data_IF_864730023559
#
_entry.id   IF_864730023559
#
_cell.length_a   1.000
_cell.length_b   1.000
_cell.length_c   1.000
_cell.angle_alpha   90.00
_cell.angle_beta   90.00
_cell.angle_gamma   90.00
#
_symmetry.space_group_name_H-M   'P 1'
#
loop_
_entity.id
_entity.type
_entity.pdbx_description
1 polymer ?
#
# COMPACT_ATOMS: atom_id res chain seq x y z
N UNK A 1 -5.99 -0.95 2.32
CA UNK A 1 -7.07 -1.50 2.64
C UNK A 1 -6.15 -2.90 2.62
N UNK A 2 -4.88 -3.08 2.03
CA UNK A 2 -3.64 -4.25 2.04
C UNK A 2 -3.11 -3.90 3.54
N UNK A 3 -2.48 -3.34 3.64
CA UNK A 3 -2.33 -2.91 5.10
C UNK A 3 -3.64 -3.21 6.70
N UNK A 4 -4.52 -2.35 6.25
CA UNK A 4 -5.52 -2.88 7.42
C UNK A 4 -5.77 -3.93 6.91
N UNK A 5 -6.04 -4.79 5.72
CA UNK A 5 -6.40 -6.19 6.16
C UNK A 5 -5.01 -7.07 6.45
N UNK A 6 -4.14 -6.94 6.56
CA UNK A 6 -3.07 -6.88 7.19
C UNK A 6 -3.15 -7.14 8.68
N UNK A 7 -3.51 -5.85 9.27
CA UNK A 7 -3.50 -5.51 10.69
C UNK A 7 -4.55 -6.71 11.18
N UNK A 8 -5.73 -6.89 10.53
CA UNK A 8 -6.97 -7.32 10.69
C UNK A 8 -6.35 -9.13 10.77
N UNK A 9 -5.64 -9.19 9.52
CA UNK A 9 -4.87 -10.38 9.90
C UNK A 9 -4.08 -10.82 11.02
N UNK A 10 -3.26 -10.00 11.13
CA UNK A 10 -2.34 -10.55 12.71
C UNK A 10 -2.53 -10.31 13.81
N UNK A 11 -3.86 -9.12 14.07
CA UNK A 11 -4.59 -9.08 15.12
C UNK A 11 -5.31 -10.40 15.28
N UNK A 12 -6.13 -11.48 14.26
CA UNK A 12 -6.69 -12.46 14.87
C UNK A 12 -5.66 -13.84 15.19
N UNK A 13 -4.28 -13.63 14.68
CA UNK A 13 -3.32 -14.48 15.36
C UNK A 13 -2.93 -14.01 16.99
N UNK A 14 -2.91 -12.83 17.36
CA UNK A 14 -2.37 -12.25 18.80
C UNK A 14 -3.57 -12.74 19.93
N UNK A 15 -4.83 -12.97 19.01
CA UNK A 15 -5.47 -12.73 20.16
C UNK A 15 -6.05 -13.96 21.15
N UNK A 16 -5.63 -15.07 20.09
CA UNK A 16 -6.18 -16.60 20.39
C UNK A 16 -5.55 -17.94 20.47
N UNK A 17 -4.01 -17.29 20.86
CA UNK A 17 -3.08 -18.82 20.88
C UNK A 17 -2.77 -19.34 19.59
N UNK A 18 -1.75 -20.50 19.55
CA UNK A 18 -1.10 -20.51 18.31
C UNK A 18 -2.21 -21.56 16.75
N UNK A 19 -2.82 -21.87 17.67
CA UNK A 19 -4.10 -22.87 17.08
C UNK A 19 -5.30 -22.82 16.67
N UNK A 20 -6.20 -21.00 16.09
CA UNK A 20 -7.02 -20.67 15.86
C UNK A 20 -6.68 -19.84 14.72
N UNK A 21 -7.52 -20.14 13.54
CA UNK A 21 -7.38 -19.79 12.36
C UNK A 21 -7.83 -17.85 12.35
N UNK A 22 -6.65 -17.34 11.78
CA UNK A 22 -6.70 -15.62 11.49
C UNK A 22 -7.99 -15.50 10.67
N UNK A 23 -8.17 -14.11 10.69
CA UNK A 23 -9.49 -13.38 10.16
C UNK A 23 -8.82 -13.61 9.04
N UNK A 24 -9.48 -13.98 8.12
CA UNK A 24 -9.13 -14.09 6.36
C UNK A 24 -10.32 -13.15 5.74
N UNK A 25 -9.90 -11.80 5.03
CA UNK A 25 -10.61 -11.07 4.26
C UNK A 25 -10.61 -10.94 2.47
N UNK A 26 -11.30 -11.45 1.64
CA UNK A 26 -11.19 -11.90 0.37
C UNK A 26 -11.69 -10.79 -0.35
N UNK A 27 -11.56 -10.73 -1.86
CA UNK A 27 -11.92 -9.65 -2.47
C UNK A 27 -11.68 -8.39 -2.26
N UNK A 28 -10.66 -8.11 -2.21
CA UNK A 28 -10.49 -6.81 -1.89
C UNK A 28 -10.20 -6.04 -2.87
N UNK A 29 -10.38 -4.78 -2.98
CA UNK A 29 -10.80 -3.45 -4.27
C UNK A 29 -10.10 -2.44 -3.38
N UNK A 30 -9.18 -2.15 -3.86
CA UNK A 30 -8.53 -0.58 -3.77
C UNK A 30 -8.68 0.31 -5.04
N UNK A 31 -9.95 0.96 -4.67
CA UNK A 31 -10.32 2.21 -5.24
C UNK A 31 -9.19 3.16 -5.44
N UNK A 32 -8.27 4.02 -4.58
CA UNK A 32 -7.06 4.46 -4.73
C UNK A 32 -6.50 4.37 -5.47
N UNK A 33 -5.70 2.83 -5.76
CA UNK A 33 -4.93 2.75 -6.85
C UNK A 33 -5.51 2.35 -7.97
N UNK A 34 -7.19 2.42 -8.46
CA UNK A 34 -7.77 1.94 -9.25
C UNK A 34 -7.65 3.30 -10.21
N UNK A 35 -7.92 4.64 -9.66
CA UNK A 35 -8.23 5.87 -9.74
C UNK A 35 -6.54 6.89 -10.38
N UNK A 36 -5.59 6.00 -9.43
CA UNK A 36 -4.50 6.81 -9.76
C UNK A 36 -3.66 6.60 -10.61
N UNK A 37 -3.61 5.74 -11.76
CA UNK A 37 -3.03 4.80 -13.38
C UNK A 37 -1.77 4.29 -12.60
N UNK A 38 -1.46 4.24 -11.40
CA UNK A 38 0.29 3.86 -11.05
C UNK A 38 0.05 3.97 -9.25
N UNK A 39 1.07 2.60 -9.61
CA UNK A 39 1.42 2.66 -8.26
C UNK A 39 1.97 3.84 -6.98
N UNK A 40 2.34 4.39 -7.86
CA UNK A 40 2.95 6.13 -7.42
C UNK A 40 1.92 6.65 -7.05
N UNK A 41 0.86 6.89 -7.90
CA UNK A 41 -0.22 8.32 -7.45
C UNK A 41 -1.38 7.33 -6.73
N UNK A 42 -1.98 7.53 -5.83
CA UNK A 42 -2.94 7.31 -5.38
C UNK A 42 -4.51 8.12 -5.18
N UNK A 43 -5.19 8.18 -5.45
CA UNK A 43 -6.19 9.04 -5.29
C UNK A 43 -6.71 8.95 -4.16
N UNK A 44 -7.19 10.04 -3.16
CA UNK A 44 -8.24 10.00 -2.33
C UNK A 44 -9.41 10.02 -2.22
N UNK A 45 -10.22 9.23 -1.29
CA UNK A 45 -11.61 9.07 -1.43
C UNK A 45 -12.60 10.40 -2.08
N UNK A 46 -11.98 11.13 -1.02
CA UNK A 46 -12.58 13.05 -1.47
C UNK A 46 -12.40 13.64 -3.02
N UNK A 47 -10.75 12.81 -3.60
CA UNK A 47 -10.74 13.17 -4.81
C UNK A 47 -11.53 12.73 -5.94
N UNK A 48 -11.67 11.27 -5.49
CA UNK A 48 -12.50 10.40 -6.09
C UNK A 48 -13.77 10.89 -6.59
N UNK A 49 -14.63 10.95 -4.95
CA UNK A 49 -15.87 11.57 -4.92
C UNK A 49 -16.25 12.86 -5.87
N UNK A 50 -15.17 13.65 -5.69
CA UNK A 50 -15.41 15.10 -6.38
C UNK A 50 -15.14 14.49 -7.92
N UNK A 51 -14.70 13.94 -8.60
CA UNK A 51 -14.54 13.21 -9.62
C UNK A 51 -15.01 12.49 -10.53
N UNK A 52 -15.70 11.45 -9.81
CA UNK A 52 -16.24 10.72 -10.33
C UNK A 52 -18.27 10.92 -9.81
N UNK A 53 -18.36 11.31 -8.66
CA UNK A 53 -20.18 11.76 -8.18
C UNK A 53 -20.24 13.23 -8.46
N UNK A 54 -19.11 14.00 -8.65
CA UNK A 54 -18.80 15.72 -8.60
C UNK A 54 -19.80 16.16 -7.17
N UNK A 55 -18.95 15.41 -6.27
CA UNK A 55 -19.62 15.90 -4.80
C UNK A 55 -18.71 15.79 -4.12
N UNK A 56 -18.31 16.56 -3.33
CA UNK A 56 -17.09 17.10 -2.40
C UNK A 56 -17.26 16.60 -1.22
N UNK A 57 -16.39 15.99 -0.77
CA UNK A 57 -16.24 15.22 0.53
C UNK A 57 -16.11 16.00 2.09
N UNK A 58 -16.82 16.66 3.11
CA UNK A 58 -16.14 17.40 3.91
C UNK A 58 -15.13 16.48 4.69
N UNK A 59 -14.11 17.16 4.83
CA UNK A 59 -13.10 16.25 5.44
C UNK A 59 -12.58 17.12 6.78
N UNK A 60 -13.30 16.96 7.90
CA UNK A 60 -12.66 17.38 9.02
C UNK A 60 -11.51 16.47 9.29
N UNK A 61 -10.35 17.21 9.19
CA UNK A 61 -8.98 16.59 9.83
C UNK A 61 -9.51 16.25 11.53
N UNK A 62 -10.31 17.32 12.74
CA UNK A 62 -10.50 17.41 13.87
C UNK A 62 -11.01 15.77 13.97
N UNK A 63 -12.47 15.26 13.55
CA UNK A 63 -12.75 14.40 13.10
C UNK A 63 -12.09 12.80 13.00
N UNK A 64 -11.15 12.88 12.07
CA UNK A 64 -10.63 11.86 11.24
C UNK A 64 -9.28 11.51 12.10
N UNK A 65 -9.27 12.29 13.13
CA UNK A 65 -8.16 12.65 14.36
C UNK A 65 -8.84 12.09 15.78
N UNK A 66 -9.97 12.09 15.71
CA UNK A 66 -10.83 11.72 17.17
C UNK A 66 -10.64 10.68 17.66
N UNK A 67 -10.68 10.45 18.94
CA UNK A 67 -10.99 9.00 19.87
C UNK A 67 -11.46 8.46 19.28
N UNK A 68 -11.37 7.41 18.13
CA UNK A 68 -11.98 6.21 17.87
C UNK A 68 -12.24 5.15 18.39
N UNK A 69 -11.40 4.64 19.20
CA UNK A 69 -11.15 3.70 20.47
C UNK A 69 -12.45 3.95 21.66
N UNK A 70 -13.02 5.42 21.63
CA UNK A 70 -14.16 5.67 22.85
C UNK A 70 -15.39 4.21 22.92
N UNK A 71 -15.52 3.70 23.88
CA UNK A 71 -16.97 3.20 24.03
C UNK A 71 -18.29 3.17 23.58
N UNK A 72 -18.40 4.68 23.28
CA UNK A 72 -19.71 5.17 22.77
C UNK A 72 -18.94 6.27 21.59
N UNK A 73 -19.48 6.07 20.21
CA UNK A 73 -19.01 7.17 19.36
C UNK A 73 -19.99 7.95 19.40
N UNK A 74 -19.15 9.48 19.11
CA UNK A 74 -20.62 10.90 18.42
C UNK A 74 -21.09 10.68 17.36
N UNK A 75 -22.63 10.65 17.27
CA UNK A 75 -23.24 11.10 16.34
C UNK A 75 -22.77 11.34 15.10
N UNK A 76 -21.20 12.47 15.44
CA UNK A 76 -20.70 12.82 14.31
C UNK A 76 -19.65 11.89 13.54
N UNK A 77 -19.02 11.02 14.53
CA UNK A 77 -18.44 9.95 14.51
C UNK A 77 -19.35 8.88 13.37
N UNK A 78 -20.06 8.32 13.77
CA UNK A 78 -20.75 7.83 12.91
C UNK A 78 -21.32 8.29 11.42
N UNK A 79 -21.51 9.53 11.65
CA UNK A 79 -22.24 10.19 10.34
C UNK A 79 -20.79 10.24 9.70
N UNK A 80 -19.84 10.48 10.25
CA UNK A 80 -18.34 10.50 9.21
C UNK A 80 -18.26 8.97 8.26
N UNK A 81 -17.95 8.13 9.55
CA UNK A 81 -17.67 6.94 9.02
C UNK A 81 -18.80 6.21 8.10
N UNK A 82 -20.32 6.81 8.14
CA UNK A 82 -21.20 5.81 7.68
C UNK A 82 -20.38 6.64 5.91
N UNK A 83 -20.95 7.79 6.06
CA UNK A 83 -20.62 8.87 4.63
C UNK A 83 -19.49 8.25 3.70
N UNK A 84 -18.49 7.67 4.65
CA UNK A 84 -16.91 7.12 3.67
C UNK A 84 -17.00 5.80 3.39
N UNK A 85 -17.95 5.08 3.67
CA UNK A 85 -18.30 3.48 3.37
C UNK A 85 -19.34 3.75 2.31
N UNK A 86 -20.64 4.94 2.32
CA UNK A 86 -21.59 4.96 1.14
C UNK A 86 -20.77 5.67 -0.18
N UNK A 87 -19.59 6.49 0.17
CA UNK A 87 -19.31 7.22 -0.30
C UNK A 87 -18.15 6.17 -1.81
N UNK A 88 -17.45 5.49 -0.93
CA UNK A 88 -16.68 4.34 -1.88
C UNK A 88 -17.53 3.66 -2.28
N UNK A 89 -18.69 2.97 -2.03
CA UNK A 89 -20.13 1.91 -2.83
C UNK A 89 -20.33 2.68 -3.77
N UNK A 90 -20.96 4.24 -3.88
CA UNK A 90 -21.47 5.16 -4.70
C UNK A 90 -20.01 5.13 -6.14
N UNK A 91 -19.10 5.20 -5.57
CA UNK A 91 -17.45 5.38 -6.45
C UNK A 91 -18.02 4.05 -7.22
N UNK A 92 -17.88 3.12 -6.83
CA UNK A 92 -17.40 1.46 -7.65
C UNK A 92 -19.30 1.74 -8.33
N UNK A 93 -20.15 1.95 -8.13
CA UNK A 93 -21.72 1.78 -8.82
C UNK A 93 -21.42 2.45 -10.02
N UNK A 94 -21.08 4.26 -10.17
CA UNK A 94 -21.02 4.29 -11.12
C UNK A 94 -19.80 4.61 -12.34
N UNK A 95 -18.19 3.69 -11.03
CA UNK A 95 -17.22 3.15 -12.32
C UNK A 95 -18.04 1.97 -12.71
N UNK A 96 -18.55 1.07 -12.24
CA UNK A 96 -19.48 0.05 -12.66
C UNK A 96 -20.56 0.55 -14.22
N UNK A 97 -21.57 1.20 -14.01
CA UNK A 97 -22.31 1.74 -14.73
C UNK A 97 -21.46 2.42 -15.97
N UNK A 98 -20.39 3.22 -15.64
CA UNK A 98 -19.76 3.73 -16.96
C UNK A 98 -19.07 2.65 -17.57
N UNK A 99 -18.45 1.89 -17.08
CA UNK A 99 -17.88 0.63 -17.73
C UNK A 99 -17.59 -0.85 -16.85
N UNK A 100 -18.65 -1.52 -17.15
CA UNK A 100 -19.31 -2.49 -16.78
C UNK A 100 -18.32 -3.60 -17.31
N UNK A 101 -17.60 -3.14 -18.80
CA UNK A 101 -16.14 -4.50 -19.13
C UNK A 101 -15.17 -4.60 -18.19
N UNK A 102 -15.41 -3.07 -17.11
CA UNK A 102 -13.78 -3.00 -16.42
C UNK A 102 -14.26 -3.45 -15.02
N UNK A 103 -15.22 -3.14 -14.59
CA UNK A 103 -15.48 -2.44 -12.98
C UNK A 103 -16.95 -3.42 -12.51
N UNK A 104 -17.72 -4.25 -13.86
CA UNK A 104 -18.47 -5.36 -13.28
C UNK A 104 -18.22 -6.43 -12.72
N UNK A 105 -18.92 -6.92 -11.85
CA UNK A 105 -18.52 -8.48 -11.32
C UNK A 105 -17.43 -9.08 -11.95
N UNK A 106 -18.33 -9.68 -13.14
CA UNK A 106 -17.14 -11.04 -14.02
C UNK A 106 -15.76 -9.92 -14.11
N UNK A 107 -15.89 -9.10 -14.94
CA UNK A 107 -14.30 -8.42 -15.38
C UNK A 107 -13.92 -8.22 -13.83
N UNK A 108 -14.04 -7.79 -12.98
CA UNK A 108 -13.39 -7.49 -11.37
C UNK A 108 -12.65 -9.26 -11.23
N UNK A 109 -13.98 -9.90 -11.25
CA UNK A 109 -13.29 -11.05 -10.75
C UNK A 109 -12.33 -11.76 -11.53
N UNK A 110 -12.45 -11.85 -12.71
CA UNK A 110 -11.39 -12.00 -13.58
C UNK A 110 -10.13 -11.25 -13.36
N UNK A 111 -10.32 -9.74 -13.35
CA UNK A 111 -8.92 -9.09 -13.81
C UNK A 111 -8.59 -8.91 -12.06
N UNK A 112 -9.08 -8.97 -10.90
CA UNK A 112 -8.09 -8.63 -9.51
C UNK A 112 -9.10 -9.71 -8.81
N UNK A 113 -10.00 -10.02 -8.30
CA UNK A 113 -10.55 -10.74 -7.30
C UNK A 113 -9.72 -12.44 -7.32
N UNK A 114 -9.48 -12.85 -8.59
CA UNK A 114 -9.10 -14.27 -8.83
C UNK A 114 -7.40 -14.25 -8.95
N UNK A 115 -7.18 -12.97 -8.69
CA UNK A 115 -5.66 -13.17 -8.87
C UNK A 115 -4.79 -12.45 -7.57
N UNK A 116 -6.08 -12.36 -6.53
CA UNK A 116 -5.88 -11.70 -4.71
C UNK A 116 -4.79 -12.91 -4.04
N UNK A 117 -3.74 -11.99 -3.78
CA UNK A 117 -2.60 -12.81 -2.89
C UNK A 117 -3.52 -12.98 -1.46
N UNK A 118 -2.64 -14.51 -1.01
CA UNK A 118 -3.50 -14.63 0.23
C UNK A 118 -2.95 -13.85 1.63
N UNK A 119 -3.61 -13.61 2.49
CA UNK A 119 -3.15 -12.42 3.25
C UNK A 119 -1.93 -13.41 4.05
N UNK A 120 -2.12 -14.58 4.32
CA UNK A 120 -0.36 -15.56 4.75
C UNK A 120 0.69 -14.88 4.05
N UNK A 121 0.60 -15.04 2.79
CA UNK A 121 1.74 -14.36 1.85
C UNK A 121 2.36 -13.36 1.97
N UNK A 122 1.03 -12.28 1.57
CA UNK A 122 1.16 -10.52 2.26
C UNK A 122 2.06 -10.65 2.91
N UNK A 123 1.98 -10.90 4.41
CA UNK A 123 2.31 -11.02 5.56
C UNK A 123 3.93 -11.37 5.35
N UNK A 124 4.63 -12.73 4.89
CA UNK A 124 5.27 -13.14 5.00
C UNK A 124 6.43 -11.80 3.64
N UNK A 125 5.78 -11.62 2.65
CA UNK A 125 6.17 -10.62 1.89
C UNK A 125 6.70 -9.18 2.31
N UNK A 126 5.56 -8.72 3.20
CA UNK A 126 6.05 -7.67 4.03
C UNK A 126 6.65 -7.26 5.00
N UNK A 127 6.79 -8.90 5.28
CA UNK A 127 7.84 -8.88 6.52
C UNK A 127 9.73 -8.98 6.26
N UNK A 128 9.17 -9.37 5.22
CA UNK A 128 10.59 -9.52 4.04
C UNK A 128 11.01 -8.73 3.63
N UNK A 129 10.40 -7.47 2.76
CA UNK A 129 10.33 -6.09 2.40
C UNK A 129 10.95 -5.25 3.61
N UNK A 130 9.77 -5.64 4.54
CA UNK A 130 10.93 -4.41 5.85
C UNK A 130 12.15 -4.98 6.13
N UNK A 131 12.33 -6.47 6.49
CA UNK A 131 13.84 -6.39 6.89
C UNK A 131 14.90 -6.11 5.86
N UNK A 132 14.93 -6.36 4.42
CA UNK A 132 15.25 -5.89 3.31
C UNK A 132 15.61 -4.56 3.37
N UNK A 133 14.52 -3.51 3.81
CA UNK A 133 14.57 -2.01 4.29
C UNK A 133 15.37 -1.81 4.95
N UNK A 134 15.53 -2.53 6.45
CA UNK A 134 15.68 -2.41 7.60
C UNK A 134 17.94 -2.68 7.22
N UNK A 135 18.02 -3.46 6.72
CA UNK A 135 19.52 -4.12 6.16
C UNK A 135 19.93 -3.10 5.12
N UNK A 136 19.22 -2.78 4.21
CA UNK A 136 19.80 -1.76 3.15
C UNK A 136 20.01 -0.05 4.27
N UNK A 137 19.49 0.19 5.06
CA UNK A 137 19.12 1.63 5.76
C UNK A 137 21.10 1.52 6.88
N UNK A 138 21.32 0.27 7.07
CA UNK A 138 22.19 -0.07 7.77
C UNK A 138 23.64 -0.26 6.58
N UNK A 139 23.11 -0.80 5.55
CA UNK A 139 24.48 -0.65 4.70
C UNK A 139 24.70 0.67 4.52
N UNK A 140 23.83 1.59 4.16
CA UNK A 140 24.06 3.31 3.55
C UNK A 140 24.90 4.03 4.77
N UNK A 141 24.12 3.36 6.21
CA UNK A 141 25.35 4.05 7.13
C UNK A 141 26.24 3.57 7.34
N UNK A 142 26.62 2.45 6.68
CA UNK A 142 28.08 1.15 7.02
C UNK A 142 29.18 2.61 5.85
N UNK A 143 28.37 2.88 4.85
CA UNK A 143 28.94 3.35 3.20
C UNK A 143 28.90 5.12 3.88
N UNK A 144 28.11 5.42 4.58
CA UNK A 144 28.57 6.87 5.29
C UNK A 144 29.92 6.89 6.33
N UNK A 145 30.09 6.56 6.87
CA UNK A 145 30.77 6.30 8.30
C UNK A 145 32.30 5.96 7.31
N UNK A 146 32.02 5.06 5.75
CA UNK A 146 33.36 4.82 5.69
C UNK A 146 33.80 5.48 4.95
N UNK A 147 33.12 6.59 3.65
CA UNK A 147 33.30 7.91 3.00
C UNK A 147 34.20 9.26 4.09
N UNK A 148 33.51 8.99 5.34
CA UNK A 148 33.93 9.61 6.75
C UNK A 148 34.86 10.06 7.09
N UNK A 149 35.54 8.41 7.02
CA UNK A 149 36.99 8.05 7.80
C UNK A 149 37.83 8.88 6.63
N UNK A 150 37.73 8.07 4.96
CA UNK A 150 38.14 8.30 4.21
C UNK A 150 38.67 9.72 3.58
N UNK A 151 37.62 10.65 3.69
CA UNK A 151 37.87 11.82 3.92
C UNK A 151 38.86 12.52 5.26
N UNK A 152 38.60 12.21 6.50
CA UNK A 152 39.74 12.17 7.31
C UNK A 152 41.05 12.05 7.35
N UNK A 153 40.87 10.74 6.56
CA UNK A 153 42.48 9.95 6.65
C UNK A 153 43.63 10.77 5.45
N UNK A 154 42.66 11.65 4.13
CA UNK A 154 43.04 11.87 3.11
C UNK A 154 43.63 10.91 2.09
N UNK A 155 42.99 9.98 2.09
CA UNK A 155 43.33 9.09 1.24
C UNK A 155 42.09 8.63 0.48
N UNK A 156 41.97 9.27 -0.75
CA UNK A 156 40.61 8.63 -1.26
C UNK A 156 41.67 7.53 -2.41
N UNK A 157 40.56 6.52 -2.37
CA UNK A 157 40.85 5.64 -2.89
C UNK A 157 39.38 5.07 -3.94
N UNK A 158 39.88 4.75 -5.01
CA UNK A 158 38.75 4.15 -6.16
C UNK A 158 37.94 3.65 -5.76
N UNK A 159 36.66 4.14 -6.04
CA UNK A 159 35.55 3.34 -5.41
C UNK A 159 35.53 2.06 -5.77
N UNK A 160 35.53 1.58 -7.36
CA UNK A 160 35.56 0.35 -7.90
C UNK A 160 36.81 -0.68 -7.35
N UNK A 161 37.52 -0.21 -6.43
CA UNK A 161 38.57 -0.80 -6.33
C UNK A 161 38.86 -1.28 -5.00
N UNK A 162 37.89 -0.46 -4.22
CA UNK A 162 37.94 -1.64 -2.37
C UNK A 162 36.86 -2.47 -2.15
N UNK A 163 37.66 -3.37 -1.69
CA UNK A 163 37.11 -4.98 -1.77
C UNK A 163 35.90 -4.51 -0.90
N UNK A 164 35.53 -3.72 0.24
CA UNK A 164 34.62 -3.67 1.14
C UNK A 164 33.44 -2.75 0.50
N UNK A 165 33.50 -1.94 -0.21
CA UNK A 165 32.86 -1.38 -1.03
C UNK A 165 32.02 -2.38 -1.95
N UNK A 166 32.73 -3.39 -2.57
CA UNK A 166 32.11 -3.97 -3.75
C UNK A 166 31.25 -4.95 -3.03
N UNK A 167 31.47 -5.48 -1.48
CA UNK A 167 30.80 -6.28 -1.19
C UNK A 167 29.55 -5.51 -0.67
N UNK A 168 29.70 -4.65 -0.03
CA UNK A 168 28.14 -3.66 0.09
C UNK A 168 27.57 -3.51 -0.96
N UNK A 169 28.02 -2.91 -2.13
CA UNK A 169 27.47 -3.26 -3.51
C UNK A 169 26.76 -4.44 -4.05
N UNK A 170 27.49 -5.48 -3.98
CA UNK A 170 26.81 -6.80 -3.69
C UNK A 170 25.54 -7.04 -3.35
N UNK A 171 25.88 -7.04 -1.51
CA UNK A 171 24.45 -7.13 -0.93
C UNK A 171 23.16 -6.12 -1.14
N UNK A 172 23.86 -4.77 -1.68
CA UNK A 172 23.02 -3.78 -2.38
C UNK A 172 21.77 -3.97 -3.49
N UNK A 173 22.44 -5.15 -4.17
CA UNK A 173 21.63 -5.53 -5.48
C UNK A 173 20.65 -6.72 -5.09
N UNK A 174 21.51 -7.51 -4.15
CA UNK A 174 20.73 -8.74 -3.37
C UNK A 174 19.58 -7.95 -2.58
N UNK A 175 19.75 -6.98 -2.01
CA UNK A 175 18.44 -6.26 -1.09
C UNK A 175 17.26 -5.84 -2.07
N UNK A 176 18.00 -5.06 -2.98
CA UNK A 176 17.30 -4.85 -3.97
C UNK A 176 16.18 -5.24 -4.65
N UNK A 177 16.84 -6.70 -4.64
CA UNK A 177 16.44 -8.11 -5.88
C UNK A 177 14.89 -8.43 -4.91
N UNK A 178 15.85 -8.67 -3.78
CA UNK A 178 14.25 -9.26 -2.54
C UNK A 178 13.58 -7.86 -2.14
N UNK A 179 13.44 -6.91 -2.21
CA UNK A 179 12.71 -5.63 -2.03
C UNK A 179 11.91 -6.14 -3.48
N UNK A 180 12.39 -5.83 -4.78
CA UNK A 180 11.16 -6.13 -5.96
C UNK A 180 10.70 -7.35 -5.64
N UNK A 181 11.11 -8.15 -5.80
CA UNK A 181 10.54 -9.36 -5.68
C UNK A 181 9.23 -9.73 -4.74
N UNK A 182 9.77 -8.91 -3.43
CA UNK A 182 8.61 -8.68 -2.21
C UNK A 182 7.64 -7.55 -2.34
N UNK A 183 7.50 -6.95 -3.66
CA UNK A 183 6.73 -5.59 -4.17
C UNK A 183 5.43 -6.22 -3.42
N UNK A 184 4.14 -5.10 -3.26
CA UNK A 184 3.11 -5.42 -2.93
C UNK A 184 2.58 -5.01 -4.58
N UNK A 185 1.49 -5.96 -4.99
CA UNK A 185 0.37 -6.14 -6.12
C UNK A 185 0.40 -5.18 -6.32
N UNK A 186 0.70 -4.83 -7.79
CA UNK A 186 0.06 -3.48 -8.50
C UNK A 186 -1.61 -3.38 -8.68
N UNK A 187 -1.99 -2.15 -8.50
CA UNK A 187 -3.54 -2.29 -8.50
C UNK A 187 -3.65 -2.64 -10.35
N UNK A 188 -4.69 -3.06 -10.82
CA UNK A 188 -4.99 -3.55 -12.38
C UNK A 188 -4.43 -2.05 -12.50
N UNK A 189 -4.26 -1.89 -14.18
CA UNK A 189 -3.59 -0.81 -14.68
C UNK A 189 -5.23 0.13 -15.30
N UNK A 190 -5.19 1.17 -15.39
CA UNK A 190 -6.25 1.69 -15.51
C UNK A 190 -5.74 2.87 -16.47
N UNK A 191 -6.12 3.02 -17.86
CA UNK A 191 -5.68 4.18 -18.83
C UNK A 191 -6.91 5.32 -18.36
N UNK A 192 -6.81 6.39 -17.81
CA UNK A 192 -8.33 7.23 -17.41
C UNK A 192 -8.59 7.39 -18.55
N UNK A 193 -7.80 7.89 -19.89
CA UNK A 193 -8.24 8.59 -20.81
C UNK A 193 -8.94 6.90 -21.77
N UNK A 194 -8.75 6.01 -21.84
CA UNK A 194 -9.71 5.07 -22.36
C UNK A 194 -10.79 4.85 -21.65
N UNK A 195 -10.77 5.01 -20.82
CA UNK A 195 -11.92 5.06 -19.47
C UNK A 195 -13.19 6.34 -19.70
N UNK A 196 -12.50 6.95 -20.74
CA UNK A 196 -13.33 8.62 -20.72
C UNK A 196 -13.35 9.44 -19.38
N UNK A 197 -12.43 9.11 -18.74
CA UNK A 197 -12.11 9.97 -17.28
C UNK A 197 -11.11 11.04 -17.49
N UNK A 198 -11.77 12.38 -16.88
CA UNK A 198 -10.95 13.68 -17.32
C UNK A 198 -9.83 13.92 -16.59
N UNK A 199 -8.74 12.44 -15.78
CA UNK A 199 -7.20 12.50 -15.60
C UNK A 199 -6.77 11.48 -15.74
#
# INVERSE_FOLDING_TARGET
IDDDALEVYRWGKQQDGADKKAWEIRSRFDLAAVAGGTAGRRMGLRQLTSIVLNLDLPKSRKLAMSNWGARRLSDRQVAYAARDAWAAAAVVQVLEEMRPDVFGPDALLESVLNKERALKDMDVRSKTRRAAKLELKAIKLQETEYYQKVEADGNMTDEDKNPALLVLKEEKDRLWKIMDESRPDPPPVFNSKELGLPW
#
